data_IF_470072186000
#
_entry.id   IF_470072186000
#
_cell.length_a   1.000
_cell.length_b   1.000
_cell.length_c   1.000
_cell.angle_alpha   90.00
_cell.angle_beta   90.00
_cell.angle_gamma   90.00
#
_symmetry.space_group_name_H-M   'P 1'
#
loop_
_entity.id
_entity.type
_entity.pdbx_description
1 polymer ?
#
# COMPACT_ATOMS: atom_id res chain seq x y z
N UNK A 1 0.99 24.27 16.69
CA UNK A 1 1.94 23.47 16.39
C UNK A 1 1.79 22.66 15.20
N UNK A 2 2.33 22.63 14.10
CA UNK A 2 2.39 22.25 12.80
C UNK A 2 3.02 21.00 12.89
N UNK A 3 2.26 19.62 12.98
CA UNK A 3 2.86 18.05 13.00
C UNK A 3 3.81 18.17 11.67
N UNK A 4 5.27 18.56 11.86
CA UNK A 4 5.90 17.37 10.94
C UNK A 4 6.17 16.54 11.58
N UNK A 5 5.02 15.48 10.63
CA UNK A 5 5.10 14.28 10.47
C UNK A 5 6.37 13.88 10.12
N UNK A 6 7.69 13.10 10.57
CA UNK A 6 9.08 12.99 9.72
C UNK A 6 8.31 12.33 8.62
N UNK A 7 8.97 12.76 7.51
CA UNK A 7 8.39 12.25 6.96
C UNK A 7 8.63 10.58 7.03
N UNK A 8 8.06 9.43 6.83
CA UNK A 8 8.76 8.18 6.92
C UNK A 8 9.05 7.60 5.65
N UNK A 9 10.33 7.68 5.64
CA UNK A 9 11.00 7.46 4.27
C UNK A 9 11.03 5.78 3.47
N UNK A 10 11.21 4.92 4.76
CA UNK A 10 10.78 3.16 4.42
C UNK A 10 9.13 3.03 4.25
N UNK A 11 8.19 4.31 4.74
CA UNK A 11 6.84 3.64 4.45
C UNK A 11 6.45 4.50 2.65
N UNK A 12 6.80 5.46 2.43
CA UNK A 12 6.77 5.65 1.17
C UNK A 12 7.57 4.79 0.59
N UNK A 13 8.44 4.40 0.28
CA UNK A 13 9.69 3.53 -0.17
C UNK A 13 8.07 1.92 -0.13
N UNK A 14 7.68 1.35 1.04
CA UNK A 14 7.15 0.58 0.68
C UNK A 14 5.42 0.99 -0.06
N UNK A 15 5.25 1.92 -0.02
CA UNK A 15 4.16 2.54 -0.80
C UNK A 15 4.18 2.33 -2.41
N UNK A 16 5.20 3.01 -2.60
CA UNK A 16 5.78 2.77 -4.24
C UNK A 16 6.09 1.32 -4.77
N UNK A 17 6.68 0.86 -3.96
CA UNK A 17 6.70 -0.67 -4.34
C UNK A 17 5.64 -1.52 -4.39
N UNK A 18 4.35 -1.33 -3.53
CA UNK A 18 3.28 -1.78 -3.55
C UNK A 18 2.42 -1.32 -4.77
N UNK A 19 2.57 -0.15 -5.22
CA UNK A 19 1.85 0.45 -6.05
C UNK A 19 2.03 0.21 -7.40
N UNK A 20 3.83 -0.34 -7.49
CA UNK A 20 4.30 -0.69 -8.40
C UNK A 20 3.62 -2.50 -9.13
N UNK A 21 3.59 -2.92 -7.69
CA UNK A 21 2.80 -4.43 -7.53
C UNK A 21 1.36 -4.56 -8.06
N UNK A 22 0.95 -3.48 -8.22
CA UNK A 22 -0.70 -3.33 -8.50
C UNK A 22 -0.88 -2.96 -9.67
N UNK A 23 -0.21 -1.74 -10.39
CA UNK A 23 -0.38 -0.88 -11.85
C UNK A 23 0.14 -2.15 -12.77
N UNK A 24 -0.70 -3.45 -12.52
CA UNK A 24 -0.28 -4.66 -14.17
C UNK A 24 -0.83 -4.06 -14.62
N UNK A 25 -0.52 -4.27 -16.11
CA UNK A 25 -1.12 -4.17 -17.43
C UNK A 25 -2.86 -4.59 -17.20
N UNK A 26 -2.82 -5.93 -16.66
CA UNK A 26 -4.44 -6.68 -16.40
C UNK A 26 -4.79 -5.46 -15.36
N UNK A 27 -4.66 -5.62 -14.07
CA UNK A 27 -5.02 -4.37 -13.97
C UNK A 27 -5.74 -3.02 -13.85
N UNK A 28 -5.15 -2.79 -14.67
CA UNK A 28 -4.97 -0.96 -15.71
C UNK A 28 -6.63 -1.97 -16.63
N UNK A 29 -6.20 -3.16 -17.24
CA UNK A 29 -6.90 -2.95 -18.22
C UNK A 29 -8.48 -3.22 -17.63
N UNK A 30 -8.41 -4.47 -16.38
CA UNK A 30 -9.86 -5.27 -15.99
C UNK A 30 -10.70 -4.22 -14.98
N UNK A 31 -10.36 -3.03 -14.86
CA UNK A 31 -10.96 -1.96 -13.77
C UNK A 31 -11.54 -0.78 -14.66
N UNK A 32 -12.24 -0.02 -14.59
CA UNK A 32 -12.92 1.32 -14.95
C UNK A 32 -11.97 2.16 -13.85
N UNK A 33 -11.75 3.34 -14.64
CA UNK A 33 -10.47 4.44 -13.82
C UNK A 33 -10.77 4.54 -12.18
N UNK A 34 -12.08 4.79 -12.19
CA UNK A 34 -12.71 4.93 -10.91
C UNK A 34 -12.44 3.51 -10.04
N UNK A 35 -12.95 2.68 -10.49
CA UNK A 35 -12.78 1.55 -9.30
C UNK A 35 -11.27 0.98 -9.50
N UNK A 36 -10.06 1.33 -10.36
CA UNK A 36 -9.19 1.08 -10.28
C UNK A 36 -8.40 1.85 -9.02
N UNK A 37 -9.10 3.02 -8.87
CA UNK A 37 -8.38 4.09 -7.50
C UNK A 37 -8.84 3.50 -6.54
N UNK A 38 -9.94 2.90 -6.40
CA UNK A 38 -10.54 1.98 -5.13
C UNK A 38 -9.77 0.70 -4.67
N UNK A 39 -9.58 -0.33 -5.80
CA UNK A 39 -8.88 -1.25 -5.36
C UNK A 39 -7.42 -1.23 -5.44
N UNK A 40 -7.24 -0.34 -5.67
CA UNK A 40 -6.02 0.06 -5.73
C UNK A 40 -5.44 0.76 -3.99
N UNK A 41 -6.58 1.70 -3.27
CA UNK A 41 -6.69 1.56 -2.36
C UNK A 41 -6.65 0.86 -1.14
N UNK A 42 -7.54 -0.43 -1.47
CA UNK A 42 -8.13 -1.30 -0.77
C UNK A 42 -6.55 -2.12 -0.56
N UNK A 43 -6.22 -2.39 -1.87
CA UNK A 43 -5.04 -3.04 -1.84
C UNK A 43 -3.72 -2.77 -0.81
N UNK A 44 -3.21 -1.67 -1.50
CA UNK A 44 -2.31 -0.83 0.06
C UNK A 44 -2.88 -1.05 1.19
N UNK A 45 -4.19 -0.76 1.29
CA UNK A 45 -4.72 -1.11 2.85
C UNK A 45 -4.10 -1.98 3.53
N UNK A 46 -4.60 -3.16 2.88
CA UNK A 46 -4.18 -4.43 2.90
C UNK A 46 -3.08 -5.11 2.77
N UNK A 47 -1.86 -4.48 2.50
CA UNK A 47 -0.29 -4.77 1.96
C UNK A 47 -0.02 -4.02 3.16
N UNK A 48 -0.47 -3.15 3.71
CA UNK A 48 0.07 -2.19 4.78
C UNK A 48 -0.36 -2.68 6.26
N UNK A 49 -1.48 -2.82 6.32
CA UNK A 49 -2.14 -3.96 7.84
C UNK A 49 -2.00 -4.96 7.88
N UNK A 50 -1.37 -5.92 6.81
CA UNK A 50 -0.46 -7.43 7.08
C UNK A 50 0.77 -6.82 7.54
N UNK A 51 1.63 -6.35 6.88
CA UNK A 51 2.63 -6.17 7.60
C UNK A 51 2.93 -5.62 8.88
N UNK A 52 1.87 -5.54 9.57
CA UNK A 52 1.23 -5.23 11.13
C UNK A 52 1.40 -5.86 11.97
N UNK A 53 0.73 -6.98 11.34
CA UNK A 53 0.22 -7.87 12.04
C UNK A 53 1.13 -9.23 11.78
N UNK A 54 1.93 -9.35 10.79
CA UNK A 54 2.81 -10.51 10.65
C UNK A 54 4.17 -10.57 11.26
N UNK A 55 4.79 -9.07 11.60
CA UNK A 55 5.74 -9.11 12.95
C UNK A 55 5.16 -9.13 14.02
N UNK A 56 3.67 -9.22 14.54
CA UNK A 56 3.54 -9.61 15.88
C UNK A 56 3.53 -11.33 15.96
N UNK A 57 3.90 -11.76 14.87
CA UNK A 57 3.53 -12.83 15.18
C UNK A 57 4.73 -14.13 15.15
N UNK A 58 6.13 -13.12 15.35
CA UNK A 58 7.80 -13.55 14.92
C UNK A 58 8.33 -13.19 16.00
N UNK A 59 7.51 -13.83 17.10
CA UNK A 59 8.71 -13.62 18.92
C UNK A 59 8.08 -15.34 18.96
N UNK A 60 9.40 -15.96 18.62
CA UNK A 60 9.33 -17.60 19.49
C UNK A 60 11.05 -17.27 19.68
#
# INVERSE_FOLDING_TARGET
MKYNKSRNVGMELLIQEYRGKFETVENINYYEYKDFLQAKRKYLKYMLKGSINEHASQSY
#
